data_IF_991510451190
#
_entry.id   IF_991510451190
#
_cell.length_a   1.000
_cell.length_b   1.000
_cell.length_c   1.000
_cell.angle_alpha   90.00
_cell.angle_beta   90.00
_cell.angle_gamma   90.00
#
_symmetry.space_group_name_H-M   'P 1'
#
loop_
_entity.id
_entity.type
_entity.pdbx_description
1 polymer ?
#
# COMPACT_ATOMS: atom_id res chain seq x y z
N UNK A 1 -7.68 22.02 -5.12
CA UNK A 1 -8.17 21.43 -3.94
C UNK A 1 -7.21 19.89 -4.56
N UNK A 2 -6.57 18.98 -4.43
CA UNK A 2 -5.80 18.34 -5.49
C UNK A 2 -6.67 16.82 -5.26
N UNK A 3 -7.07 16.79 -6.72
CA UNK A 3 -8.20 15.39 -6.95
C UNK A 3 -7.35 14.11 -7.08
N UNK A 4 -7.42 13.14 -6.01
CA UNK A 4 -6.64 12.27 -6.04
C UNK A 4 -7.39 10.95 -6.88
N UNK A 5 -6.86 9.88 -7.35
CA UNK A 5 -7.84 8.58 -7.90
C UNK A 5 -6.77 7.76 -7.24
N UNK A 6 -7.67 6.89 -6.00
CA UNK A 6 -7.17 5.95 -5.40
C UNK A 6 -7.98 4.47 -6.26
N UNK A 7 -7.15 3.96 -6.72
CA UNK A 7 -6.98 2.01 -6.65
C UNK A 7 -7.20 1.22 -5.93
N UNK A 8 -8.13 1.40 -4.77
CA UNK A 8 -8.61 0.51 -3.98
C UNK A 8 -10.06 1.33 -3.41
N UNK A 9 -10.66 -0.07 -2.76
CA UNK A 9 -11.92 0.87 -2.12
C UNK A 9 -11.57 -0.08 -0.64
N UNK A 10 -10.68 -0.38 -0.01
CA UNK A 10 -10.41 -1.03 1.48
C UNK A 10 -10.59 0.36 2.15
N UNK A 11 -11.32 0.39 3.43
CA UNK A 11 -11.05 1.65 4.06
C UNK A 11 -10.03 2.06 4.41
N UNK A 12 -9.16 0.99 5.16
CA UNK A 12 -8.01 1.32 5.37
C UNK A 12 -6.85 2.17 4.48
N UNK A 13 -7.12 2.09 3.02
CA UNK A 13 -6.19 2.38 1.98
C UNK A 13 -6.37 3.92 1.82
N UNK A 14 -8.08 3.75 1.97
CA UNK A 14 -8.65 5.39 1.47
C UNK A 14 -8.03 6.14 2.49
N UNK A 15 -8.40 5.76 4.00
CA UNK A 15 -7.81 6.38 4.76
C UNK A 15 -6.46 6.66 5.43
N UNK A 16 -5.47 5.79 5.08
CA UNK A 16 -4.28 6.09 4.96
C UNK A 16 -3.66 7.38 3.81
N UNK A 17 -4.20 7.07 2.99
CA UNK A 17 -4.29 8.34 1.56
C UNK A 17 -4.91 9.61 2.48
N UNK A 18 -5.75 9.85 3.05
CA UNK A 18 -6.46 10.80 3.22
C UNK A 18 -5.46 11.38 4.44
N UNK A 19 -5.04 10.58 5.11
CA UNK A 19 -4.04 10.93 5.97
C UNK A 19 -2.74 11.67 6.00
N UNK A 20 -1.92 10.78 5.07
CA UNK A 20 -0.66 11.52 4.39
C UNK A 20 -0.64 12.55 3.69
N UNK A 21 -1.67 12.88 2.59
CA UNK A 21 -2.16 13.61 2.01
C UNK A 21 -2.40 15.09 3.33
N UNK A 22 -3.29 14.90 3.81
CA UNK A 22 -3.12 15.93 5.55
C UNK A 22 -1.94 16.32 6.00
N UNK A 23 -1.30 14.96 6.40
CA UNK A 23 0.21 15.07 7.20
C UNK A 23 1.33 16.15 6.21
N UNK A 24 1.19 15.96 4.78
CA UNK A 24 2.25 16.58 3.95
C UNK A 24 1.29 18.12 3.70
N UNK A 25 0.33 18.55 4.44
CA UNK A 25 -0.01 19.59 4.12
C UNK A 25 -0.92 20.06 3.01
N UNK A 26 -1.15 18.50 2.20
CA UNK A 26 -1.50 18.75 1.30
C UNK A 26 -3.09 18.77 1.47
N UNK A 27 -4.15 19.92 0.72
CA UNK A 27 -5.24 19.74 0.57
C UNK A 27 -5.80 18.77 -0.44
N UNK A 28 -6.12 17.35 0.01
CA UNK A 28 -6.65 16.36 -1.27
C UNK A 28 -8.28 16.21 -0.92
N UNK A 29 -8.77 15.53 -2.31
CA UNK A 29 -10.39 14.99 -2.28
C UNK A 29 -9.66 13.95 -2.94
N UNK A 30 -9.96 12.43 -2.40
CA UNK A 30 -10.05 11.01 -2.57
C UNK A 30 -10.65 10.53 -2.72
N UNK A 31 -10.46 10.14 -4.40
CA UNK A 31 -11.72 9.12 -5.11
C UNK A 31 -11.35 7.94 -5.14
N UNK A 32 -11.97 6.60 -4.70
CA UNK A 32 -12.04 5.46 -4.51
C UNK A 32 -12.84 4.82 -5.78
N UNK A 33 -11.78 4.24 -6.56
CA UNK A 33 -12.07 3.36 -7.37
C UNK A 33 -11.98 1.68 -7.12
N UNK A 34 -12.62 0.64 -8.15
CA UNK A 34 -12.37 -0.50 -7.70
C UNK A 34 -10.95 -0.84 -8.36
N UNK A 35 -9.94 -1.91 -8.11
CA UNK A 35 -8.73 -2.53 -8.61
C UNK A 35 -9.27 -2.44 -10.44
N UNK A 36 -7.65 -2.70 -10.81
CA UNK A 36 -8.04 -3.84 -11.90
C UNK A 36 -8.13 -5.04 -11.37
N UNK A 37 -8.80 -6.24 -11.77
CA UNK A 37 -9.16 -7.53 -11.73
C UNK A 37 -8.44 -8.61 -11.87
N UNK A 38 -7.54 -8.19 -12.17
CA UNK A 38 -6.18 -9.21 -13.36
C UNK A 38 -4.65 -9.03 -12.09
N UNK A 39 -5.21 -8.60 -10.61
CA UNK A 39 -3.57 -8.13 -10.19
C UNK A 39 -3.81 -9.31 -8.84
N UNK A 40 -2.57 -10.22 -8.61
CA UNK A 40 -2.07 -11.04 -7.49
C UNK A 40 -2.82 -10.72 -6.28
N UNK A 41 -3.67 -11.87 -5.68
CA UNK A 41 -3.72 -11.59 -4.00
C UNK A 41 -2.67 -11.40 -3.03
N UNK A 42 -1.77 -12.23 -3.42
CA UNK A 42 -0.70 -11.96 -2.53
C UNK A 42 0.64 -12.08 -2.83
N UNK A 43 1.45 -10.70 -4.04
CA UNK A 43 1.98 -10.30 -3.73
C UNK A 43 3.25 -11.09 -3.22
N UNK A 44 4.68 -11.47 -3.81
CA UNK A 44 5.78 -12.25 -3.46
C UNK A 44 6.69 -11.54 -4.13
N UNK A 45 7.68 -11.00 -3.47
CA UNK A 45 8.46 -10.00 -4.35
C UNK A 45 8.95 -8.90 -4.60
N UNK A 46 9.83 -7.93 -4.22
CA UNK A 46 9.43 -6.62 -4.20
C UNK A 46 9.35 -6.21 -5.14
N UNK A 47 9.59 -6.72 -6.72
CA UNK A 47 8.83 -6.38 -8.06
C UNK A 47 7.37 -6.64 -8.29
N UNK A 48 6.80 -7.65 -7.53
CA UNK A 48 5.44 -7.77 -7.78
C UNK A 48 4.96 -6.99 -7.41
N UNK A 49 5.37 -6.16 -6.05
CA UNK A 49 4.36 -5.58 -5.27
C UNK A 49 4.62 -3.98 -5.86
N UNK A 50 5.70 -3.61 -6.30
CA UNK A 50 5.99 -2.40 -6.86
C UNK A 50 4.95 -2.43 -8.04
N UNK A 51 5.32 -3.68 -8.81
CA UNK A 51 4.40 -3.91 -10.27
C UNK A 51 2.48 -3.59 -9.91
N UNK A 52 2.23 -4.00 -9.10
CA UNK A 52 1.08 -3.67 -8.38
C UNK A 52 0.58 -2.48 -8.20
N UNK A 53 1.52 -1.89 -6.81
CA UNK A 53 1.01 -0.67 -6.68
C UNK A 53 1.09 0.60 -7.91
N UNK A 54 2.08 0.18 -8.71
CA UNK A 54 1.95 0.76 -10.17
C UNK A 54 0.61 0.57 -10.67
N UNK A 55 0.40 -0.34 -11.50
CA UNK A 55 -0.55 -0.92 -12.01
C UNK A 55 -2.00 -0.15 -11.31
N UNK A 56 -2.64 -0.02 -10.05
CA UNK A 56 -3.05 0.57 -9.20
C UNK A 56 -3.51 2.11 -9.59
N UNK A 57 -2.31 2.39 -9.09
CA UNK A 57 -2.04 3.75 -9.60
C UNK A 57 -2.32 4.43 -11.40
N UNK A 58 -1.99 3.48 -12.20
CA UNK A 58 -1.90 4.06 -13.51
C UNK A 58 -3.45 3.65 -13.60
N UNK A 59 -4.31 2.83 -13.35
CA UNK A 59 -5.59 2.54 -13.87
C UNK A 59 -6.33 3.21 -12.79
N UNK A 60 -6.33 3.86 -11.82
CA UNK A 60 -7.41 4.63 -10.76
C UNK A 60 -6.96 6.26 -11.61
N UNK A 61 -5.97 6.94 -12.10
CA UNK A 61 -5.69 8.19 -12.55
C UNK A 61 -6.28 8.16 -14.18
N UNK A 62 -6.29 6.94 -15.13
CA UNK A 62 -7.00 6.67 -16.30
C UNK A 62 -8.42 6.74 -16.39
N UNK A 63 -9.15 6.69 -15.01
CA UNK A 63 -10.38 6.18 -14.93
C UNK A 63 -11.13 7.10 -14.02
N UNK A 64 -10.68 8.18 -13.54
CA UNK A 64 -11.06 9.23 -12.35
C UNK A 64 -10.85 10.04 -13.73
N UNK A 65 -11.52 10.91 -14.01
CA UNK A 65 -11.26 12.38 -14.85
C UNK A 65 -10.98 13.69 -14.19
N UNK A 66 -10.12 14.00 -14.57
CA UNK A 66 -9.59 15.50 -13.89
C UNK A 66 -8.37 15.03 -12.61
N UNK A 67 -8.03 13.86 -12.30
CA UNK A 67 -7.50 13.53 -11.23
C UNK A 67 -6.18 14.09 -11.33
N UNK A 68 -5.08 14.81 -10.50
CA UNK A 68 -3.93 15.35 -10.60
C UNK A 68 -2.84 14.03 -10.46
N UNK A 69 -3.21 13.20 -9.35
CA UNK A 69 -3.04 12.12 -9.13
C UNK A 69 -3.70 10.47 -8.95
N UNK A 70 -2.98 9.40 -9.41
CA UNK A 70 -3.23 8.51 -8.96
C UNK A 70 -2.49 7.61 -7.95
N UNK A 71 -3.17 6.72 -7.19
CA UNK A 71 -2.26 6.07 -6.02
C UNK A 71 -2.60 5.22 -5.95
N UNK A 72 -1.71 4.22 -5.44
CA UNK A 72 -1.97 2.62 -5.77
C UNK A 72 -0.95 2.33 -4.84
N UNK A 73 -2.23 1.24 -3.74
CA UNK A 73 -0.91 0.93 -2.62
C UNK A 73 -0.80 -0.50 -2.63
N UNK A 74 -0.27 -1.18 -2.61
CA UNK A 74 0.19 -3.26 -2.42
C UNK A 74 0.64 -3.38 -1.54
N UNK A 75 -0.07 -4.37 -0.85
CA UNK A 75 0.38 -5.18 0.62
C UNK A 75 1.24 -6.35 -0.14
N UNK A 76 2.53 -7.03 0.65
CA UNK A 76 2.84 -8.06 0.04
C UNK A 76 4.03 -8.43 0.74
N UNK A 77 5.09 -9.36 0.57
CA UNK A 77 6.13 -9.77 1.22
C UNK A 77 7.45 -9.72 0.76
N UNK A 78 8.47 -9.25 1.11
CA UNK A 78 9.64 -9.24 0.46
C UNK A 78 10.59 -10.33 1.07
N UNK A 79 11.48 -11.20 0.35
CA UNK A 79 12.55 -12.14 0.80
C UNK A 79 13.74 -11.21 1.29
N UNK A 80 14.49 -11.38 2.34
CA UNK A 80 15.70 -10.83 2.73
C UNK A 80 16.58 -11.89 3.07
N UNK A 81 17.89 -11.86 2.10
CA UNK A 81 18.87 -12.72 1.82
C UNK A 81 19.43 -13.40 3.73
N UNK A 82 19.48 -14.56 3.95
CA UNK A 82 20.01 -14.81 4.86
C UNK A 82 18.82 -15.06 5.95
N UNK A 83 17.30 -14.86 5.97
CA UNK A 83 16.36 -15.06 7.03
C UNK A 83 15.12 -15.96 5.87
N UNK A 84 14.79 -17.00 6.79
CA UNK A 84 13.74 -17.72 6.24
C UNK A 84 12.44 -17.11 6.69
N UNK A 85 12.37 -16.07 7.31
CA UNK A 85 11.02 -15.27 7.29
C UNK A 85 11.11 -14.37 6.03
N UNK A 86 9.98 -14.05 5.40
CA UNK A 86 9.60 -13.36 4.87
C UNK A 86 9.19 -11.86 5.75
N UNK A 87 9.15 -10.82 5.02
CA UNK A 87 9.23 -9.36 5.41
C UNK A 87 8.34 -8.73 5.15
N UNK A 88 6.45 -8.56 5.79
CA UNK A 88 5.26 -7.98 5.03
C UNK A 88 5.35 -6.65 5.07
N UNK A 89 5.53 -6.22 3.90
CA UNK A 89 5.82 -3.94 3.77
C UNK A 89 4.61 -3.64 2.87
N UNK A 90 4.03 -2.62 3.11
CA UNK A 90 3.17 -1.94 1.99
C UNK A 90 4.19 -1.16 1.19
N UNK A 91 3.71 -1.15 -0.43
CA UNK A 91 4.18 -0.19 -0.97
C UNK A 91 2.84 0.81 -1.91
N UNK A 92 3.77 2.29 -1.28
CA UNK A 92 2.11 3.08 -2.74
C UNK A 92 3.41 3.12 -3.79
N UNK A 93 2.39 3.96 -4.92
CA UNK A 93 2.71 4.19 -5.98
C UNK A 93 1.67 5.54 -6.15
N UNK A 94 2.79 6.73 -6.67
CA UNK A 94 1.74 7.96 -7.10
C UNK A 94 2.29 8.35 -8.34
N UNK A 95 1.09 7.74 -9.72
CA UNK A 95 1.65 8.78 -10.98
C UNK A 95 0.67 9.90 -11.16
N UNK A 96 1.54 10.96 -12.16
CA UNK A 96 1.03 12.48 -12.31
C UNK A 96 0.73 12.24 -13.79
N UNK A 97 -0.20 13.58 -14.25
CA UNK A 97 -0.48 12.89 -15.59
C UNK A 97 0.66 13.04 -16.52
N UNK A 98 1.38 13.35 -16.23
CA UNK A 98 2.86 13.01 -16.91
C UNK A 98 3.84 12.00 -17.42
N UNK A 99 2.89 10.97 -16.48
CA UNK A 99 3.47 9.38 -16.49
C UNK A 99 4.60 9.44 -15.50
N UNK A 100 5.11 10.20 -14.43
CA UNK A 100 5.85 10.52 -13.85
C UNK A 100 5.59 9.18 -12.38
N UNK A 101 6.05 8.65 -12.03
CA UNK A 101 5.97 7.69 -10.95
C UNK A 101 6.70 7.94 -9.62
N UNK A 102 6.00 8.15 -8.63
CA UNK A 102 7.03 7.85 -7.25
C UNK A 102 6.65 6.69 -6.43
N UNK A 103 7.69 6.76 -5.48
CA UNK A 103 7.25 5.01 -4.76
C UNK A 103 7.89 5.46 -3.18
N UNK A 104 6.98 4.91 -2.34
CA UNK A 104 6.84 5.11 -1.04
C UNK A 104 6.61 3.67 -0.28
N UNK A 105 7.32 3.42 0.87
CA UNK A 105 7.54 2.28 1.53
C UNK A 105 7.31 2.25 3.17
N UNK A 106 6.09 1.75 3.77
CA UNK A 106 5.79 1.67 4.99
C UNK A 106 7.14 0.91 5.77
N UNK A 107 7.41 0.73 6.68
CA UNK A 107 8.05 -0.02 7.95
C UNK A 107 8.04 -1.32 7.09
N UNK A 108 8.43 -2.40 7.35
CA UNK A 108 8.06 -3.75 7.45
C UNK A 108 8.42 -4.58 8.54
N UNK A 109 7.94 -6.12 8.64
CA UNK A 109 7.93 -6.85 9.93
C UNK A 109 7.64 -7.93 9.43
N UNK A 110 8.73 -8.73 10.51
CA UNK A 110 8.80 -10.34 9.83
C UNK A 110 7.66 -11.22 10.09
N UNK A 111 7.22 -12.01 9.17
CA UNK A 111 6.01 -12.60 9.23
C UNK A 111 6.38 -14.21 9.81
N UNK A 112 5.82 -14.60 10.94
CA UNK A 112 5.69 -15.55 11.58
C UNK A 112 6.05 -17.22 10.22
N UNK A 113 7.09 -17.96 10.83
CA UNK A 113 7.53 -18.72 9.57
C UNK A 113 6.39 -19.69 9.54
N UNK A 114 5.22 -20.04 10.47
CA UNK A 114 4.36 -20.67 10.64
C UNK A 114 2.92 -19.88 9.80
N UNK A 115 3.05 -18.86 9.01
CA UNK A 115 2.24 -18.51 8.28
C UNK A 115 2.96 -18.28 7.04
N UNK A 116 3.83 -18.12 7.18
CA UNK A 116 4.84 -18.29 5.56
C UNK A 116 4.49 -19.50 5.13
N UNK A 117 4.51 -20.77 5.49
CA UNK A 117 4.44 -21.85 5.26
C UNK A 117 3.19 -22.29 4.55
N UNK A 118 2.02 -21.47 4.93
CA UNK A 118 1.03 -21.85 4.46
C UNK A 118 0.97 -20.35 2.91
N UNK A 119 1.67 -19.01 3.19
CA UNK A 119 1.69 -18.08 1.86
C UNK A 119 2.63 -18.77 0.78
N UNK A 120 3.47 -19.71 1.02
CA UNK A 120 3.99 -20.29 -0.23
C UNK A 120 3.44 -21.35 -0.43
N UNK A 121 2.04 -21.44 -0.34
CA UNK A 121 1.24 -22.71 -0.76
C UNK A 121 0.34 -21.96 -1.44
N UNK A 122 0.34 -20.65 -1.57
CA UNK A 122 -0.78 -19.39 -2.32
C UNK A 122 -1.77 -19.28 -1.44
N UNK A 123 -1.82 -19.48 -0.24
CA UNK A 123 -3.21 -19.04 0.29
C UNK A 123 -2.47 -17.60 0.77
N UNK A 124 -3.46 -16.49 0.68
CA UNK A 124 -3.41 -15.26 1.53
C UNK A 124 -2.76 -15.13 2.57
N UNK A 125 -2.20 -14.01 2.99
CA UNK A 125 -1.84 -14.14 4.16
C UNK A 125 -2.55 -13.65 5.25
N UNK A 126 -4.08 -12.79 4.83
CA UNK A 126 -4.94 -12.35 5.46
C UNK A 126 -5.63 -13.82 5.70
N UNK A 127 -5.80 -14.26 5.26
CA UNK A 127 -6.62 -15.85 5.18
C UNK A 127 -5.92 -16.82 6.21
N UNK A 128 -5.41 -17.09 6.40
CA UNK A 128 -3.80 -17.50 7.21
C UNK A 128 -4.25 -16.55 8.69
N UNK A 129 -3.84 -16.01 8.77
CA UNK A 129 -4.41 -14.82 9.86
C UNK A 129 -5.76 -15.14 10.36
N UNK A 130 -6.69 -14.59 10.03
CA UNK A 130 -8.17 -14.93 9.94
C UNK A 130 -8.45 -16.33 10.60
N UNK A 131 -8.03 -17.73 10.08
CA UNK A 131 -8.15 -18.71 10.20
C UNK A 131 -7.84 -19.02 11.68
N UNK A 132 -6.38 -18.51 11.61
CA UNK A 132 -5.46 -18.38 13.18
C UNK A 132 -6.02 -18.13 14.46
N UNK A 133 -6.22 -16.74 14.21
CA UNK A 133 -7.16 -16.08 15.47
C UNK A 133 -8.61 -16.06 15.34
N UNK A 134 -9.34 -17.20 14.59
CA UNK A 134 -10.66 -17.11 14.64
C UNK A 134 -11.56 -16.03 14.17
N UNK A 135 -10.82 -14.78 13.42
CA UNK A 135 -11.21 -13.40 13.70
C UNK A 135 -11.51 -13.30 11.57
N UNK A 136 -12.68 -13.48 11.07
CA UNK A 136 -12.61 -12.84 9.87
C UNK A 136 -12.89 -11.60 9.45
N UNK A 137 -12.25 -11.02 8.48
CA UNK A 137 -11.98 -10.10 8.01
C UNK A 137 -10.96 -9.45 8.25
N UNK A 138 -9.82 -9.56 9.57
CA UNK A 138 -8.50 -9.13 10.10
C UNK A 138 -8.10 -8.16 8.77
N UNK A 139 -7.95 -8.40 8.18
CA UNK A 139 -7.20 -7.27 6.99
C UNK A 139 -7.75 -6.34 6.17
N UNK A 140 -9.10 -6.44 6.82
CA UNK A 140 -9.49 -4.98 6.19
C UNK A 140 -9.98 -4.45 8.01
N UNK A 141 -9.81 -4.85 9.04
CA UNK A 141 -9.37 -4.11 10.08
C UNK A 141 -8.30 -3.50 10.76
N UNK A 142 -7.58 -4.37 10.98
CA UNK A 142 -5.69 -3.86 11.36
C UNK A 142 -5.08 -4.56 11.41
N UNK A 143 -5.49 -5.91 10.38
CA UNK A 143 -4.16 -6.77 9.94
C UNK A 143 -3.27 -7.75 10.86
N UNK A 144 -2.53 -8.53 10.18
CA UNK A 144 -1.59 -9.04 11.08
C UNK A 144 -0.62 -8.29 11.97
N UNK A 145 0.07 -7.37 11.34
CA UNK A 145 0.47 -6.07 12.56
C UNK A 145 -0.06 -5.63 13.41
N UNK A 146 -1.73 -4.84 13.69
CA UNK A 146 -1.79 -4.61 14.58
C UNK A 146 -2.07 -6.09 15.69
N UNK A 147 -2.06 -6.94 15.26
CA UNK A 147 -2.38 -8.68 16.06
C UNK A 147 -1.00 -8.43 16.73
N UNK A 148 -0.27 -8.65 16.18
CA UNK A 148 1.43 -8.68 16.64
C UNK A 148 1.61 -7.54 17.79
N UNK A 149 1.36 -6.76 17.53
CA UNK A 149 1.70 -4.67 18.10
C UNK A 149 0.43 -4.78 18.86
N UNK A 150 -0.53 -5.52 19.64
CA UNK A 150 -1.34 -4.91 20.35
C UNK A 150 -2.30 -3.49 19.87
N UNK A 151 -2.69 -3.30 18.45
CA UNK A 151 -3.28 -2.17 17.59
C UNK A 151 -2.03 -1.04 18.41
N UNK A 152 -0.63 -1.21 18.36
CA UNK A 152 0.15 0.24 18.61
C UNK A 152 0.38 0.49 17.21
N UNK A 153 0.27 -0.15 16.46
CA UNK A 153 0.82 0.13 14.54
C UNK A 153 -0.50 -0.94 14.12
N UNK A 154 -1.19 -0.74 12.96
CA UNK A 154 -1.77 -1.44 12.18
C UNK A 154 -1.90 -0.78 10.50
N UNK A 155 -3.10 -1.58 10.30
CA UNK A 155 -2.79 -1.29 8.50
C UNK A 155 -3.01 0.39 8.31
N UNK A 156 -4.03 1.24 9.27
CA UNK A 156 -3.76 2.38 8.46
C UNK A 156 -2.82 2.87 8.63
N UNK A 157 -1.81 3.06 9.80
CA UNK A 157 -0.26 3.10 9.90
C UNK A 157 0.30 2.95 8.85
N UNK A 158 0.68 2.24 8.35
CA UNK A 158 1.16 1.17 6.96
C UNK A 158 1.05 1.96 5.92
N UNK A 159 0.38 1.84 5.75
CA UNK A 159 -0.57 2.80 4.48
C UNK A 159 -0.43 4.06 4.51
N UNK A 160 -0.31 4.83 5.37
CA UNK A 160 -0.41 6.35 5.79
C UNK A 160 1.43 6.57 5.43
N UNK A 161 1.89 5.81 5.96
CA UNK A 161 3.37 5.73 5.69
C UNK A 161 3.68 5.77 4.62
N UNK A 162 3.26 4.59 4.00
CA UNK A 162 3.62 4.17 2.40
C UNK A 162 3.28 5.26 1.43
N UNK A 163 1.89 6.05 1.78
CA UNK A 163 2.05 7.18 0.79
C UNK A 163 2.48 8.35 1.16
N UNK A 164 2.81 8.33 2.54
CA UNK A 164 3.47 9.94 2.37
C UNK A 164 5.00 9.73 2.33
N UNK A 165 5.37 9.00 2.38
CA UNK A 165 6.82 8.43 1.56
C UNK A 165 7.01 8.60 0.37
N UNK A 166 5.79 8.13 -0.45
CA UNK A 166 5.91 8.43 -1.68
C UNK A 166 5.09 9.38 -2.43
N UNK A 167 4.81 10.83 -1.37
CA UNK A 167 5.13 12.35 -1.55
C UNK A 167 5.87 12.82 -1.17
N UNK A 168 7.10 12.16 -0.40
CA UNK A 168 8.68 13.12 -0.73
C UNK A 168 9.08 14.11 -1.79
N UNK A 169 8.95 12.93 -2.82
CA UNK A 169 9.46 13.66 -3.94
C UNK A 169 8.55 14.61 -4.84
N UNK A 170 7.47 14.72 -4.37
CA UNK A 170 6.27 15.79 -4.66
C UNK A 170 5.96 16.53 -3.70
N UNK A 171 6.41 16.52 -2.74
CA UNK A 171 6.21 17.77 -1.62
C UNK A 171 6.72 19.07 -2.17
N UNK A 172 6.20 20.49 -2.32
CA UNK A 172 6.54 21.39 -2.67
C UNK A 172 8.05 21.94 -2.82
N UNK A 173 8.75 21.60 -1.50
CA UNK A 173 9.82 22.16 -1.15
C UNK A 173 10.97 20.98 -1.43
N UNK A 174 10.74 20.04 -1.96
CA UNK A 174 11.13 19.02 -2.88
C UNK A 174 11.46 18.79 -3.74
N UNK A 175 10.72 19.70 -4.84
CA UNK A 175 10.15 19.25 -6.35
C UNK A 175 11.67 19.70 -6.87
N UNK A 176 12.58 20.94 -6.81
CA UNK A 176 13.98 20.98 -7.20
C UNK A 176 14.69 19.93 -6.96
N UNK A 177 14.64 19.01 -6.22
CA UNK A 177 15.70 18.03 -5.55
C UNK A 177 15.29 16.69 -6.66
N UNK A 178 14.15 16.78 -7.05
CA UNK A 178 13.59 15.27 -7.68
C UNK A 178 13.39 15.94 -9.28
N UNK A 179 13.55 16.88 -9.72
CA UNK A 179 13.80 17.34 -11.37
C UNK A 179 14.71 16.60 -11.82
N UNK A 180 14.57 15.36 -12.72
CA UNK A 180 15.74 14.93 -13.41
C UNK A 180 15.76 15.58 -14.92
#
# INVERSE_FOLDING_TARGET
MILVALGSRNPNKVRGTELAFRIAGLRANVVSIEPPGDLSPEPIGLDEIINGAIRRARYAIGIVRNAEFGVGIEAGIIRVKGFEEGVDVTIAAIIDGSGKVTLGFSPGFMVPRKFMNEVVRGVELNDVVSRYYGEPNIGRKYGLIGTLTRRFIDRIVLNTEAVYMALIPRMPWNTELFRG
#
